data_IF_694964078518
#
_entry.id   IF_694964078518
#
_cell.length_a   1.000
_cell.length_b   1.000
_cell.length_c   1.000
_cell.angle_alpha   90.00
_cell.angle_beta   90.00
_cell.angle_gamma   90.00
#
_symmetry.space_group_name_H-M   'P 1'
#
loop_
_entity.id
_entity.type
_entity.pdbx_description
1 polymer ?
#
# COMPACT_ATOMS: atom_id res chain seq x y z
N UNK A 1 -8.23 32.02 8.50
CA UNK A 1 -7.69 31.19 7.71
C UNK A 1 -8.38 30.03 6.97
N UNK A 2 -7.75 30.35 5.40
CA UNK A 2 -8.23 29.41 4.33
C UNK A 2 -7.82 28.00 4.28
N UNK A 3 -8.47 27.03 4.54
CA UNK A 3 -7.93 25.66 4.94
C UNK A 3 -7.68 25.12 3.28
N UNK A 4 -6.49 24.79 2.92
CA UNK A 4 -5.94 24.41 2.05
C UNK A 4 -5.94 22.73 2.00
N UNK A 5 -6.07 21.75 0.64
CA UNK A 5 -6.32 20.93 0.23
C UNK A 5 -5.19 20.92 -1.06
N UNK A 6 -4.35 19.10 -1.35
CA UNK A 6 -3.51 19.44 -2.71
C UNK A 6 -4.37 18.00 -3.04
N UNK A 7 -4.58 18.35 -4.22
CA UNK A 7 -4.95 16.77 -5.21
C UNK A 7 -4.19 17.27 -6.34
N UNK A 8 -4.01 16.00 -6.96
CA UNK A 8 -2.74 15.60 -8.15
C UNK A 8 -1.94 17.15 -8.00
N UNK A 9 -1.06 17.48 -6.62
CA UNK A 9 -0.43 18.22 -6.71
C UNK A 9 -0.59 19.60 -7.18
N UNK A 10 -2.18 19.86 -7.26
CA UNK A 10 -2.99 21.46 -7.23
C UNK A 10 -3.53 21.59 -5.66
N UNK A 11 -3.17 22.88 -5.29
CA UNK A 11 -3.75 23.42 -3.93
C UNK A 11 -5.29 24.28 -4.22
N UNK A 12 -5.81 23.37 -3.55
CA UNK A 12 -7.70 24.01 -3.58
C UNK A 12 -7.63 24.51 -2.18
N UNK A 13 -8.02 25.57 -2.25
CA UNK A 13 -9.09 26.27 -1.03
C UNK A 13 -10.31 25.46 -0.66
N UNK A 14 -10.40 24.86 0.41
CA UNK A 14 -11.32 24.34 0.71
C UNK A 14 -12.85 25.04 1.06
N UNK A 15 -12.45 26.03 1.28
CA UNK A 15 -14.07 27.10 0.71
C UNK A 15 -14.73 27.82 -0.33
N UNK A 16 -13.92 27.19 -1.68
CA UNK A 16 -14.07 27.50 -2.67
C UNK A 16 -14.40 26.20 -3.69
N UNK A 17 -14.51 25.35 -3.02
CA UNK A 17 -14.84 24.11 -3.70
C UNK A 17 -16.60 23.59 -3.68
N UNK A 18 -17.28 23.32 -4.47
CA UNK A 18 -18.56 22.96 -5.07
C UNK A 18 -18.50 21.85 -3.63
N UNK A 19 -19.96 21.62 -3.31
CA UNK A 19 -20.70 20.27 -2.43
C UNK A 19 -19.86 19.35 -3.09
N UNK A 20 -19.82 19.27 -4.28
CA UNK A 20 -19.55 17.85 -5.04
C UNK A 20 -18.39 17.64 -5.52
N UNK A 21 -17.76 18.91 -5.28
CA UNK A 21 -16.20 18.88 -5.59
C UNK A 21 -15.89 18.41 -3.44
N UNK A 22 -16.09 18.80 -2.90
CA UNK A 22 -16.25 17.91 -1.16
C UNK A 22 -16.15 16.55 -1.58
N UNK A 23 -17.39 16.16 -1.86
CA UNK A 23 -17.74 14.80 -1.51
C UNK A 23 -16.82 13.92 -2.06
N UNK A 24 -16.69 14.02 -3.29
CA UNK A 24 -15.37 13.34 -4.13
C UNK A 24 -13.88 13.36 -3.41
N UNK A 25 -13.85 14.62 -2.70
CA UNK A 25 -12.22 14.68 -1.82
C UNK A 25 -12.21 13.43 -1.39
N UNK A 26 -13.47 13.54 -0.03
CA UNK A 26 -13.84 12.52 1.09
C UNK A 26 -13.43 10.94 0.41
N UNK A 27 -14.34 11.14 -0.81
CA UNK A 27 -14.42 9.38 -1.50
C UNK A 27 -12.65 9.20 -2.04
N UNK A 28 -11.97 9.94 -2.82
CA UNK A 28 -10.56 10.30 -3.12
C UNK A 28 -9.46 9.68 -1.85
N UNK A 29 -9.74 10.59 -0.43
CA UNK A 29 -9.22 10.31 0.61
C UNK A 29 -9.50 8.82 1.24
N UNK A 30 -10.78 8.05 1.45
CA UNK A 30 -10.63 6.92 1.79
C UNK A 30 -10.09 6.06 0.57
N UNK A 31 -10.38 6.05 -0.60
CA UNK A 31 -9.63 5.01 -1.67
C UNK A 31 -8.04 5.19 -1.38
N UNK A 32 -7.05 6.29 -1.23
CA UNK A 32 -6.49 6.48 -1.24
C UNK A 32 -5.97 5.34 0.65
N UNK A 33 -6.61 5.55 1.50
CA UNK A 33 -6.29 5.34 2.81
C UNK A 33 -6.38 3.43 2.75
N UNK A 34 -7.43 3.18 1.88
CA UNK A 34 -7.45 1.59 0.94
C UNK A 34 -6.21 1.11 0.97
N UNK A 35 -5.53 2.07 -0.79
CA UNK A 35 -4.44 1.75 -1.07
C UNK A 35 -2.97 1.85 0.06
N UNK A 36 -3.46 2.58 0.71
CA UNK A 36 -2.04 2.42 1.86
C UNK A 36 -2.08 0.98 2.29
N UNK A 37 -3.60 0.59 2.85
CA UNK A 37 -3.59 -0.67 3.62
C UNK A 37 -3.30 -1.47 2.75
N UNK A 38 -3.56 -1.80 1.90
CA UNK A 38 -3.40 -2.98 0.70
C UNK A 38 -1.79 -2.95 0.40
N UNK A 39 -1.32 -1.83 0.59
CA UNK A 39 0.38 -2.02 0.33
C UNK A 39 0.52 -2.52 1.37
N UNK A 40 0.09 -2.09 2.57
CA UNK A 40 0.82 -3.04 3.65
C UNK A 40 0.47 -4.00 3.88
N UNK A 41 -0.27 -4.37 3.62
CA UNK A 41 -0.58 -6.49 3.70
C UNK A 41 0.47 -6.87 2.31
N UNK A 42 0.44 -6.35 1.36
CA UNK A 42 1.27 -7.02 0.30
C UNK A 42 2.73 -7.12 0.86
N UNK A 43 3.46 -5.60 1.59
CA UNK A 43 4.51 -5.71 2.06
C UNK A 43 4.75 -7.14 2.72
N UNK A 44 3.55 -7.31 3.83
CA UNK A 44 3.71 -8.35 4.81
C UNK A 44 3.80 -9.35 3.96
N UNK A 45 3.19 -10.23 2.94
CA UNK A 45 2.79 -11.13 2.37
C UNK A 45 4.33 -11.41 1.60
N UNK A 46 5.30 -10.56 0.81
CA UNK A 46 6.19 -10.47 0.33
C UNK A 46 7.30 -10.82 1.27
N UNK A 47 7.12 -10.43 2.56
CA UNK A 47 8.46 -10.87 3.46
C UNK A 47 8.12 -12.03 3.83
N UNK A 48 6.75 -12.72 3.98
CA UNK A 48 6.19 -13.91 4.61
C UNK A 48 7.14 -14.82 3.18
N UNK A 49 6.91 -14.56 2.14
CA UNK A 49 7.38 -15.29 0.92
C UNK A 49 8.58 -15.46 0.65
N UNK A 50 9.18 -14.30 1.12
CA UNK A 50 10.82 -14.43 0.98
C UNK A 50 11.30 -15.44 2.60
N UNK A 51 10.95 -15.09 3.13
CA UNK A 51 11.22 -16.63 4.15
C UNK A 51 11.02 -17.94 3.71
N UNK A 52 9.92 -18.08 3.28
CA UNK A 52 9.12 -19.61 2.96
C UNK A 52 10.41 -20.06 1.78
N UNK A 53 10.49 -18.98 0.82
CA UNK A 53 11.72 -19.42 -0.68
C UNK A 53 12.59 -19.62 0.21
N UNK A 54 13.60 -19.26 1.25
CA UNK A 54 14.88 -19.41 2.03
C UNK A 54 14.55 -20.94 2.55
N UNK A 55 13.15 -20.61 3.34
CA UNK A 55 13.39 -22.23 4.10
C UNK A 55 13.53 -23.59 3.24
N UNK A 56 12.63 -22.97 1.53
CA UNK A 56 12.85 -24.19 0.65
C UNK A 56 13.96 -24.53 0.14
N UNK A 57 14.57 -23.23 -0.17
CA UNK A 57 15.86 -23.99 -0.56
C UNK A 57 17.34 -24.26 0.03
N UNK A 58 16.96 -24.09 1.64
CA UNK A 58 17.93 -24.97 2.67
C UNK A 58 17.35 -26.00 2.71
N UNK A 59 16.15 -26.37 2.29
CA UNK A 59 15.11 -28.32 2.88
C UNK A 59 16.16 -29.03 1.55
N UNK A 60 16.03 -28.17 0.58
CA UNK A 60 16.35 -28.59 -1.15
C UNK A 60 17.87 -28.96 -1.16
N UNK A 61 18.20 -28.33 -0.21
CA UNK A 61 20.28 -28.06 -0.25
C UNK A 61 20.35 -29.45 0.67
N UNK A 62 19.97 -29.08 1.51
CA UNK A 62 20.09 -30.98 2.54
C UNK A 62 19.35 -31.82 2.49
N UNK A 63 18.26 -31.99 1.15
CA UNK A 63 17.86 -33.34 0.67
C UNK A 63 19.16 -33.82 -0.34
N UNK A 64 19.21 -32.73 -1.28
CA UNK A 64 20.45 -33.17 -2.56
C UNK A 64 22.22 -33.83 -1.49
N UNK A 65 22.48 -33.18 -0.35
CA UNK A 65 23.70 -33.35 0.26
C UNK A 65 23.56 -35.12 0.62
N UNK A 66 22.49 -35.76 1.01
CA UNK A 66 21.76 -36.91 1.83
C UNK A 66 21.94 -38.26 0.61
N UNK A 67 21.99 -37.70 -0.82
CA UNK A 67 22.21 -38.63 -1.78
C UNK A 67 23.44 -39.12 -2.05
N UNK A 68 24.39 -38.85 -1.96
CA UNK A 68 26.09 -39.07 -2.00
C UNK A 68 26.70 -40.63 -0.91
#
# INVERSE_FOLDING_TARGET
>A
MTQKITIDGKDYAVGKLSEEARNQVVNLRVCDQEIAHLKQRLAIAQTARAAYASGLRKALASAEVVEH
#
